data_IF_683349600672
#
_entry.id   IF_683349600672
#
_cell.length_a   1.000
_cell.length_b   1.000
_cell.length_c   1.000
_cell.angle_alpha   90.00
_cell.angle_beta   90.00
_cell.angle_gamma   90.00
#
_symmetry.space_group_name_H-M   'P 1'
#
loop_
_entity.id
_entity.type
_entity.pdbx_description
1 polymer ?
#
# COMPACT_ATOMS: atom_id res chain seq x y z
N UNK A 1 35.74 -25.13 2.90
CA UNK A 1 35.31 -23.65 1.95
C UNK A 1 34.51 -23.27 3.65
N UNK A 2 34.94 -21.84 3.28
CA UNK A 2 33.68 -20.96 4.40
C UNK A 2 33.01 -20.27 3.16
N UNK A 3 31.91 -20.68 3.01
CA UNK A 3 30.61 -19.97 2.44
C UNK A 3 30.55 -18.61 2.85
N UNK A 4 31.40 -17.55 2.61
CA UNK A 4 30.37 -15.71 3.18
C UNK A 4 29.05 -16.00 2.68
N UNK A 5 27.98 -16.48 3.65
CA UNK A 5 26.66 -15.88 3.13
C UNK A 5 26.53 -14.13 3.18
N UNK A 6 27.13 -13.88 2.27
CA UNK A 6 27.20 -12.64 2.33
C UNK A 6 25.04 -11.75 2.09
N UNK A 7 24.96 -11.22 3.08
CA UNK A 7 23.76 -10.50 3.05
C UNK A 7 23.34 -9.41 1.99
N UNK A 8 23.18 -9.99 0.91
CA UNK A 8 22.74 -8.95 -0.03
C UNK A 8 21.68 -8.63 -0.29
N UNK A 9 21.08 -6.78 0.27
CA UNK A 9 19.63 -6.95 0.18
C UNK A 9 18.86 -7.39 -1.15
N UNK A 10 17.48 -7.99 -0.73
CA UNK A 10 17.19 -9.44 -1.59
C UNK A 10 16.73 -7.75 -3.17
N UNK A 11 16.89 -8.15 -4.10
CA UNK A 11 16.32 -7.80 -5.45
C UNK A 11 15.21 -7.42 -5.19
N UNK A 12 14.47 -6.30 -4.89
CA UNK A 12 13.12 -6.21 -5.16
C UNK A 12 12.66 -5.88 -6.87
N UNK A 13 12.22 -6.98 -7.52
CA UNK A 13 11.39 -6.91 -8.69
C UNK A 13 9.98 -5.84 -9.11
N UNK A 14 9.03 -6.32 -8.06
CA UNK A 14 8.03 -5.42 -8.22
C UNK A 14 7.45 -5.82 -6.98
N UNK A 15 6.11 -4.67 -6.45
CA UNK A 15 5.01 -5.09 -5.50
C UNK A 15 3.83 -5.91 -6.42
N UNK A 16 2.88 -6.78 -5.53
CA UNK A 16 2.08 -7.33 -5.75
C UNK A 16 0.70 -6.67 -4.81
N UNK A 17 -0.19 -6.36 -5.52
CA UNK A 17 -1.35 -5.58 -4.90
C UNK A 17 -2.49 -5.90 -5.39
N UNK A 18 -3.20 -6.70 -3.95
CA UNK A 18 -4.50 -7.18 -3.73
C UNK A 18 -5.45 -6.44 -3.37
N UNK A 19 -7.00 -6.80 -3.89
CA UNK A 19 -7.75 -6.08 -3.25
C UNK A 19 -9.09 -7.17 -2.90
N UNK A 20 -9.17 -7.36 -1.92
CA UNK A 20 -10.23 -8.63 -1.58
C UNK A 20 -11.36 -8.49 -1.28
N UNK A 21 -12.39 -7.15 -1.13
CA UNK A 21 -13.78 -6.76 -1.17
C UNK A 21 -14.15 -6.62 -2.66
N UNK A 22 -13.49 -6.86 -3.47
CA UNK A 22 -14.33 -6.36 -4.68
C UNK A 22 -14.64 -7.77 -5.71
N UNK A 23 -15.74 -7.39 -6.00
CA UNK A 23 -16.51 -8.81 -6.93
C UNK A 23 -15.85 -9.76 -7.52
N UNK A 24 -14.84 -9.34 -7.96
CA UNK A 24 -13.48 -10.44 -8.62
C UNK A 24 -12.22 -9.81 -7.63
N UNK A 25 -11.39 -10.98 -7.38
CA UNK A 25 -9.94 -10.94 -6.96
C UNK A 25 -9.03 -10.06 -7.88
N UNK A 26 -9.07 -8.40 -7.57
CA UNK A 26 -7.85 -7.86 -8.26
C UNK A 26 -6.60 -7.88 -7.74
N UNK A 27 -6.18 -7.85 -8.74
CA UNK A 27 -4.27 -8.20 -8.46
C UNK A 27 -3.71 -7.11 -9.43
N UNK A 28 -3.13 -6.38 -9.10
CA UNK A 28 -2.19 -5.38 -9.65
C UNK A 28 -0.49 -5.38 -9.18
N UNK A 29 0.30 -5.38 -10.59
CA UNK A 29 1.57 -5.21 -10.29
C UNK A 29 1.94 -3.87 -10.38
N UNK A 30 2.89 -3.61 -9.52
CA UNK A 30 3.65 -2.12 -9.65
C UNK A 30 5.22 -1.85 -9.26
N UNK A 31 5.94 -1.17 -9.77
CA UNK A 31 7.49 -0.77 -9.69
C UNK A 31 7.79 -0.28 -8.21
N UNK A 32 6.69 0.64 -7.97
CA UNK A 32 6.86 1.66 -6.94
C UNK A 32 5.58 1.53 -5.55
N UNK A 33 5.87 1.71 -4.45
CA UNK A 33 4.94 2.05 -3.80
C UNK A 33 5.26 2.67 -2.15
N UNK A 34 5.11 3.86 -2.14
CA UNK A 34 5.16 4.60 -0.98
C UNK A 34 3.99 5.20 -0.13
N UNK A 35 4.61 5.99 1.06
CA UNK A 35 2.95 5.83 1.88
C UNK A 35 3.29 5.04 2.92
N UNK A 36 4.05 4.11 3.24
CA UNK A 36 4.37 3.52 4.56
C UNK A 36 4.33 4.07 5.67
N UNK A 37 3.70 5.07 6.02
CA UNK A 37 3.82 5.54 7.21
C UNK A 37 2.66 6.13 8.25
N UNK A 38 2.55 6.17 9.24
CA UNK A 38 1.63 6.47 10.32
C UNK A 38 2.01 8.03 11.24
N UNK A 39 1.55 8.87 11.31
CA UNK A 39 1.38 9.61 12.55
C UNK A 39 0.73 9.68 13.27
N UNK A 40 1.40 9.97 14.72
CA UNK A 40 0.18 10.05 15.76
C UNK A 40 0.54 11.17 16.44
N UNK A 41 -0.33 12.00 16.55
CA UNK A 41 -0.47 13.34 17.65
C UNK A 41 -0.18 13.25 18.59
N UNK A 42 0.69 14.30 18.94
CA UNK A 42 1.52 14.10 20.63
C UNK A 42 0.42 15.60 21.28
N UNK A 43 -0.31 14.87 22.44
CA UNK A 43 -1.01 15.36 22.84
C UNK A 43 -0.13 16.48 24.36
N UNK A 44 0.60 17.28 25.08
CA UNK A 44 1.06 17.53 25.59
C UNK A 44 -0.13 18.01 26.59
N UNK A 45 0.67 17.55 28.07
CA UNK A 45 -0.58 17.79 29.44
C UNK A 45 0.28 18.40 30.44
N UNK A 46 0.20 19.45 30.82
CA UNK A 46 0.90 19.92 31.96
C UNK A 46 0.19 19.10 33.17
N UNK A 47 1.76 18.47 33.91
CA UNK A 47 1.19 18.08 35.22
C UNK A 47 1.04 19.53 36.29
N UNK A 48 0.27 19.56 37.32
CA UNK A 48 -0.31 20.23 37.95
C UNK A 48 0.84 20.28 39.04
N UNK A 49 1.09 21.66 39.43
CA UNK A 49 2.31 21.74 40.47
C UNK A 49 3.70 21.35 40.72
N UNK A 50 3.70 20.86 39.30
CA UNK A 50 5.59 20.68 38.87
C UNK A 50 5.64 21.54 37.59
N UNK A 51 6.39 22.43 37.65
CA UNK A 51 6.92 23.79 36.98
C UNK A 51 7.45 23.14 35.75
N UNK A 52 8.24 21.95 35.15
CA UNK A 52 9.13 21.96 34.58
C UNK A 52 8.89 20.34 33.79
N UNK A 53 7.69 19.88 33.88
CA UNK A 53 7.30 18.70 33.21
C UNK A 53 6.19 18.78 32.88
N UNK A 54 5.76 18.13 31.33
CA UNK A 54 5.08 18.12 30.57
C UNK A 54 4.92 16.58 29.77
N UNK A 55 3.94 16.35 30.37
CA UNK A 55 3.71 15.14 29.66
C UNK A 55 3.30 14.70 28.19
N UNK A 56 4.02 14.07 27.37
CA UNK A 56 3.23 13.71 25.82
C UNK A 56 2.43 12.49 25.86
N UNK A 57 0.97 12.68 25.82
CA UNK A 57 0.05 11.19 25.50
C UNK A 57 0.38 11.34 24.01
N UNK A 58 -0.55 10.23 23.44
CA UNK A 58 -0.60 9.91 22.69
C UNK A 58 -1.96 10.26 21.73
N UNK A 59 -2.54 11.09 20.64
CA UNK A 59 -3.83 11.70 20.57
C UNK A 59 -3.83 10.38 19.22
N UNK A 60 -4.47 11.61 18.33
CA UNK A 60 -5.09 10.46 16.94
C UNK A 60 -3.92 10.10 16.31
N UNK A 61 -4.09 8.74 15.45
CA UNK A 61 -3.20 8.14 14.78
C UNK A 61 -3.78 8.70 12.77
N UNK A 62 -3.10 9.06 12.00
CA UNK A 62 -3.38 9.52 10.73
C UNK A 62 -1.99 8.40 10.03
N UNK A 63 -2.79 8.02 9.03
CA UNK A 63 -2.02 6.89 8.15
C UNK A 63 -1.62 7.62 6.84
N UNK A 64 -0.52 7.69 5.84
CA UNK A 64 -0.45 8.52 4.82
C UNK A 64 -1.44 7.62 3.90
N UNK A 65 -1.35 7.93 2.66
CA UNK A 65 -2.29 7.67 1.56
C UNK A 65 -0.84 6.79 1.17
N UNK A 66 -1.29 5.64 0.52
CA UNK A 66 -0.93 4.43 -0.14
C UNK A 66 -0.32 5.33 -1.39
N UNK A 67 0.00 5.82 -2.65
CA UNK A 67 0.82 5.99 -3.59
C UNK A 67 1.63 4.59 -4.26
N UNK A 68 0.64 3.73 -5.40
CA UNK A 68 1.26 3.01 -6.47
C UNK A 68 2.06 3.49 -7.62
N UNK A 69 3.28 3.48 -8.43
CA UNK A 69 3.54 3.95 -9.64
C UNK A 69 4.17 2.47 -10.66
N UNK A 70 4.16 3.21 -11.49
CA UNK A 70 4.22 2.08 -12.75
C UNK A 70 3.61 0.72 -12.49
N UNK A 71 2.30 0.92 -12.18
CA UNK A 71 1.95 -0.62 -12.41
C UNK A 71 1.18 -0.80 -13.43
N UNK A 72 0.70 -2.18 -14.00
CA UNK A 72 0.44 -2.99 -15.07
C UNK A 72 -0.94 -3.70 -14.06
N UNK A 73 -1.96 -3.67 -14.73
CA UNK A 73 -2.72 -5.16 -14.39
C UNK A 73 -3.68 -5.30 -15.92
N UNK A 74 -4.05 -6.77 -15.93
CA UNK A 74 -4.83 -7.71 -16.83
C UNK A 74 -6.12 -7.44 -17.11
N UNK A 75 -6.65 -7.01 -15.61
CA UNK A 75 -8.26 -6.98 -15.11
C UNK A 75 -8.33 -5.18 -15.51
N UNK A 76 -10.06 -5.20 -15.93
CA UNK A 76 -10.74 -3.81 -15.83
C UNK A 76 -11.00 -3.67 -14.54
N UNK A 77 -11.06 -4.75 -13.67
CA UNK A 77 -11.56 -4.67 -12.00
C UNK A 77 -11.33 -2.96 -11.46
N UNK A 78 -10.23 -2.82 -11.45
CA UNK A 78 -9.80 -1.79 -10.84
C UNK A 78 -10.42 -0.26 -11.36
N UNK A 79 -10.45 -0.57 -12.82
CA UNK A 79 -11.26 1.01 -13.49
C UNK A 79 -12.55 0.94 -13.09
N UNK A 80 -13.32 -0.30 -12.75
CA UNK A 80 -14.62 -0.53 -12.76
C UNK A 80 -14.63 -0.06 -10.90
N UNK A 81 -13.86 -0.03 -10.58
CA UNK A 81 -14.24 0.00 -9.29
C UNK A 81 -13.50 1.70 -8.54
N UNK A 82 -13.01 2.26 -9.59
CA UNK A 82 -13.20 3.64 -9.80
C UNK A 82 -14.15 4.08 -9.87
N UNK A 83 -15.02 3.69 -11.35
CA UNK A 83 -16.10 4.02 -11.76
C UNK A 83 -17.71 4.34 -11.01
N UNK A 84 -17.24 3.02 -10.42
CA UNK A 84 -18.40 3.02 -9.29
C UNK A 84 -18.26 4.08 -7.85
N UNK A 85 -17.25 4.63 -7.77
CA UNK A 85 -16.55 5.07 -6.77
C UNK A 85 -17.32 6.60 -7.07
N UNK A 86 -17.22 6.93 -8.80
CA UNK A 86 -17.35 8.44 -9.17
C UNK A 86 -19.56 8.33 -9.04
N UNK A 87 -19.68 7.26 -8.92
CA UNK A 87 -20.86 7.22 -9.60
C UNK A 87 -21.91 7.23 -7.73
N UNK A 88 -21.26 7.26 -6.85
CA UNK A 88 -21.65 6.82 -5.64
C UNK A 88 -21.61 5.65 -4.97
N UNK A 89 -21.49 4.56 -5.86
CA UNK A 89 -21.49 3.43 -5.13
C UNK A 89 -20.05 3.69 -4.00
N UNK A 90 -19.74 3.76 -2.85
CA UNK A 90 -18.67 3.65 -2.52
C UNK A 90 -17.92 2.55 -1.38
N UNK A 91 -17.61 2.12 -2.21
CA UNK A 91 -17.01 0.32 -1.84
C UNK A 91 -15.86 -0.09 -1.27
N UNK A 92 -15.51 0.48 0.34
CA UNK A 92 -13.89 0.53 0.44
C UNK A 92 -13.78 -1.02 0.55
N UNK A 93 -12.28 -1.30 0.39
CA UNK A 93 -11.64 -2.80 0.48
C UNK A 93 -10.72 -2.79 1.00
N UNK A 94 -10.81 -4.02 1.56
CA UNK A 94 -8.90 -4.57 2.42
C UNK A 94 -8.14 -4.93 1.04
N UNK A 95 -7.15 -5.23 1.65
CA UNK A 95 -6.26 -5.69 0.32
C UNK A 95 -4.60 -5.72 1.46
N UNK A 96 -3.79 -6.31 0.29
CA UNK A 96 -2.65 -6.90 0.80
C UNK A 96 -1.09 -6.34 -0.65
N UNK A 97 -0.23 -5.42 0.86
CA UNK A 97 0.92 -5.14 -0.71
C UNK A 97 1.85 -6.06 -0.54
N UNK A 98 2.55 -6.72 -1.45
CA UNK A 98 2.88 -7.87 -1.40
C UNK A 98 4.20 -7.49 -2.31
N UNK A 99 6.08 -7.60 -1.67
CA UNK A 99 6.99 -7.38 -2.06
C UNK A 99 7.66 -8.72 -2.15
N UNK A 100 7.64 -8.94 -3.76
CA UNK A 100 8.23 -9.68 -4.27
C UNK A 100 9.68 -9.75 -4.83
N UNK A 101 10.54 -11.01 -4.90
CA UNK A 101 11.69 -10.71 -5.31
C UNK A 101 11.77 -11.09 -6.73
N UNK A 102 13.27 -11.50 -7.70
CA UNK A 102 13.26 -11.72 -9.08
C UNK A 102 12.95 -13.08 -8.88
N UNK A 103 12.17 -13.99 -8.02
CA UNK A 103 12.15 -15.16 -8.86
C UNK A 103 10.69 -15.14 -8.17
N UNK A 104 9.97 -14.61 -8.04
CA UNK A 104 8.58 -13.68 -7.80
C UNK A 104 7.99 -14.59 -6.55
N UNK A 105 9.10 -15.10 -5.71
CA UNK A 105 8.91 -15.07 -4.06
C UNK A 105 8.48 -13.94 -3.27
N UNK A 106 7.62 -14.25 -2.20
CA UNK A 106 7.43 -12.90 -1.30
C UNK A 106 8.45 -12.81 -0.15
N UNK A 107 8.89 -11.51 -0.29
CA UNK A 107 9.83 -11.42 0.40
C UNK A 107 8.99 -10.32 2.21
N UNK A 108 8.12 -9.78 1.65
CA UNK A 108 7.19 -9.42 2.74
C UNK A 108 6.13 -8.96 2.22
N UNK A 109 4.79 -8.63 3.48
CA UNK A 109 3.95 -8.16 2.96
C UNK A 109 3.40 -7.14 3.70
N UNK A 110 2.08 -6.26 3.72
CA UNK A 110 1.39 -5.41 4.28
C UNK A 110 -0.25 -5.43 3.30
N UNK A 111 -0.67 -5.24 5.13
CA UNK A 111 -1.86 -5.96 5.05
C UNK A 111 -3.03 -4.00 5.33
N UNK A 112 -3.69 -3.52 4.07
CA UNK A 112 -4.42 -2.44 4.54
C UNK A 112 -5.95 -2.86 4.79
N UNK A 113 -6.31 -1.81 5.50
CA UNK A 113 -7.97 -1.75 5.70
C UNK A 113 -8.90 -0.44 5.32
N UNK A 114 -9.76 -0.85 4.78
CA UNK A 114 -11.03 0.00 4.40
C UNK A 114 -10.52 1.25 3.10
N UNK A 115 -9.70 0.71 2.15
CA UNK A 115 -9.20 1.76 1.31
C UNK A 115 -9.85 2.10 0.28
N UNK A 116 -9.57 3.11 -0.32
CA UNK A 116 -10.73 3.55 -1.53
C UNK A 116 -9.54 4.39 -1.96
N UNK A 117 -9.82 4.39 -3.40
CA UNK A 117 -9.05 5.13 -4.88
C UNK A 117 -9.25 6.83 -4.12
N UNK A 118 -8.49 7.71 -3.84
CA UNK A 118 -8.58 9.03 -4.08
C UNK A 118 -8.07 9.51 -5.51
N UNK A 119 -6.77 8.91 -6.05
CA UNK A 119 -6.64 9.15 -7.25
C UNK A 119 -5.76 8.18 -7.90
N UNK A 120 -6.18 8.63 -9.74
CA UNK A 120 -5.74 7.83 -10.68
C UNK A 120 -4.95 8.57 -11.66
N UNK A 121 -4.21 7.75 -12.23
CA UNK A 121 -3.92 8.50 -13.21
C UNK A 121 -3.11 7.28 -14.29
N UNK A 122 -3.88 7.11 -15.41
CA UNK A 122 -3.66 6.36 -16.65
C UNK A 122 -2.63 6.83 -17.62
N UNK A 123 -1.27 6.11 -17.86
CA UNK A 123 -0.11 6.26 -18.70
C UNK A 123 -1.17 6.50 -20.24
N UNK A 124 0.12 5.88 -20.96
CA UNK A 124 0.22 6.60 -22.47
C UNK A 124 -0.36 4.89 -22.67
N UNK A 125 -1.98 4.81 -23.73
CA UNK A 125 -2.66 3.67 -24.52
C UNK A 125 -2.03 3.61 -25.28
N UNK A 126 -1.51 2.17 -25.25
CA UNK A 126 -1.09 1.54 -26.53
C UNK A 126 -1.80 0.47 -27.31
N UNK A 127 -2.24 0.78 -28.25
CA UNK A 127 -3.24 -0.25 -29.10
C UNK A 127 -3.02 -1.30 -28.95
N UNK A 128 -1.75 -1.58 -29.34
CA UNK A 128 -0.96 -2.79 -29.58
C UNK A 128 -0.71 -3.54 -28.54
N UNK A 129 -1.01 -3.11 -27.19
CA UNK A 129 -0.75 -4.40 -25.52
C UNK A 129 -2.06 -4.32 -24.79
N UNK A 130 -2.05 -5.49 -24.89
CA UNK A 130 -3.30 -5.56 -24.21
C UNK A 130 -3.37 -5.66 -22.53
N UNK A 131 -2.33 -4.95 -22.14
CA UNK A 131 -2.54 -4.71 -20.79
C UNK A 131 -2.56 -2.68 -20.44
N UNK A 132 -3.30 -3.29 -19.88
CA UNK A 132 -3.15 -1.57 -18.64
C UNK A 132 -2.33 -0.63 -18.07
N UNK A 133 -1.76 0.20 -18.71
CA UNK A 133 -0.93 0.80 -17.67
C UNK A 133 -1.15 1.83 -16.73
N UNK A 134 -1.15 1.37 -15.76
CA UNK A 134 -1.50 2.46 -14.31
C UNK A 134 -0.16 3.45 -14.21
N UNK A 135 -0.59 4.76 -14.67
CA UNK A 135 0.76 5.80 -13.86
C UNK A 135 1.02 5.54 -12.51
N UNK A 136 0.10 6.46 -11.83
CA UNK A 136 -0.37 6.18 -10.08
C UNK A 136 -1.82 6.13 -9.88
N UNK A 137 -1.44 5.11 -8.71
CA UNK A 137 -2.39 4.91 -8.26
C UNK A 137 -2.51 5.47 -6.30
N UNK A 138 -3.46 6.92 -6.10
CA UNK A 138 -3.00 6.86 -4.91
C UNK A 138 -4.82 6.34 -4.17
N UNK A 139 -4.54 5.49 -2.90
CA UNK A 139 -5.32 5.27 -1.86
C UNK A 139 -5.23 5.33 -0.76
N UNK A 140 -6.58 6.10 -0.21
CA UNK A 140 -6.66 6.54 1.49
C UNK A 140 -6.91 4.98 2.39
N UNK A 141 -6.56 4.55 3.34
CA UNK A 141 -6.80 3.69 4.11
C UNK A 141 -6.83 4.13 5.56
N UNK A 142 -7.61 3.16 6.43
CA UNK A 142 -7.53 3.49 7.97
C UNK A 142 -6.70 2.42 8.59
N UNK A 143 -5.59 2.09 8.08
CA UNK A 143 -4.90 0.89 8.53
C UNK A 143 -3.82 0.28 7.87
N UNK A 144 -2.44 -0.03 8.43
CA UNK A 144 -1.80 -0.69 7.93
C UNK A 144 -1.34 -1.52 8.90
N UNK A 145 -0.88 -2.79 8.34
CA UNK A 145 -0.30 -4.07 9.29
C UNK A 145 0.65 -4.62 8.48
N UNK A 146 1.99 -4.71 9.20
CA UNK A 146 3.18 -5.55 8.42
C UNK A 146 3.13 -7.14 9.31
N UNK A 147 3.23 -8.02 7.85
CA UNK A 147 2.79 -9.78 8.20
C UNK A 147 4.31 -9.22 7.65
N UNK A 148 5.16 -9.86 8.84
CA UNK A 148 6.54 -10.72 8.67
C UNK A 148 6.35 -12.19 7.57
N UNK A 149 6.58 -12.38 6.69
CA UNK A 149 6.68 -13.91 5.96
C UNK A 149 7.40 -15.17 6.42
N UNK A 150 6.79 -15.87 7.01
CA UNK A 150 7.83 -16.62 7.86
C UNK A 150 9.07 -17.36 6.86
N UNK A 151 10.14 -17.12 7.06
CA UNK A 151 10.95 -18.17 6.05
C UNK A 151 11.23 -19.51 6.61
N UNK A 152 10.52 -20.31 5.82
CA UNK A 152 10.81 -21.65 5.92
C UNK A 152 12.05 -21.93 5.13
#
# INVERSE_FOLDING_TARGET
>A
MATTTRKDPLPVFCFLVTFTNLPDNVEGFFKSVSGLKFETEVVPVSAGGANDTTFQLPGATKWGNLVFKQGFTTSSALMDWRQKWLQGEMNRSNGSIIQLDTSLARAAQWDFVRAWPCKWEIGEFDASKSELAIETLEIAHEGLTFKPLKKT
#
